data_IF_088635651689
#
_entry.id   IF_088635651689
#
_cell.length_a   1.000
_cell.length_b   1.000
_cell.length_c   1.000
_cell.angle_alpha   90.00
_cell.angle_beta   90.00
_cell.angle_gamma   90.00
#
_symmetry.space_group_name_H-M   'P 1'
#
loop_
_entity.id
_entity.type
_entity.pdbx_description
1 polymer ?
#
# COMPACT_ATOMS: atom_id res chain seq x y z
N UNK A 1 25.79 -5.92 -16.92
CA UNK A 1 24.46 -6.21 -16.05
C UNK A 1 23.49 -4.98 -15.94
N UNK A 2 24.48 -3.79 -15.27
CA UNK A 2 23.99 -2.94 -15.49
C UNK A 2 23.36 -2.20 -16.66
N UNK A 3 23.97 -1.86 -17.44
CA UNK A 3 23.46 -1.32 -18.84
C UNK A 3 22.32 -2.10 -19.37
N UNK A 4 22.19 -3.37 -19.52
CA UNK A 4 20.95 -4.35 -19.64
C UNK A 4 19.79 -4.41 -18.67
N UNK A 5 20.26 -3.81 -17.86
CA UNK A 5 18.98 -3.63 -17.07
C UNK A 5 18.44 -2.11 -17.20
N UNK A 6 19.82 -1.58 -17.30
CA UNK A 6 18.83 0.07 -17.55
C UNK A 6 17.98 0.09 -19.09
N UNK A 7 18.33 -0.44 -20.08
CA UNK A 7 17.66 -0.76 -21.70
C UNK A 7 16.76 -1.38 -21.11
N UNK A 8 16.76 -2.46 -20.23
CA UNK A 8 15.27 -2.93 -20.16
C UNK A 8 14.23 -2.33 -18.89
N UNK A 9 15.01 -1.42 -18.32
CA UNK A 9 13.94 -0.44 -17.78
C UNK A 9 13.40 0.69 -18.39
N UNK A 10 14.33 1.23 -19.59
CA UNK A 10 13.83 1.93 -20.75
C UNK A 10 12.51 1.41 -21.58
N UNK A 11 12.81 0.24 -21.74
CA UNK A 11 11.55 -0.74 -22.47
C UNK A 11 10.37 -0.47 -21.86
N UNK A 12 10.69 -1.37 -21.10
CA UNK A 12 10.39 -0.93 -19.39
C UNK A 12 8.96 -0.12 -18.97
N UNK A 13 8.71 1.37 -19.16
CA UNK A 13 8.40 2.41 -19.01
C UNK A 13 7.55 2.56 -20.42
N UNK A 14 8.04 2.29 -21.49
CA UNK A 14 7.55 2.89 -23.17
C UNK A 14 6.40 2.08 -23.27
N UNK A 15 6.40 0.55 -23.26
CA UNK A 15 5.22 -0.04 -23.21
C UNK A 15 4.65 -0.20 -22.34
N UNK A 16 4.62 -0.02 -20.95
CA UNK A 16 4.19 0.03 -20.30
C UNK A 16 3.33 1.17 -19.83
N UNK A 17 3.70 2.64 -20.52
CA UNK A 17 3.44 3.87 -20.66
C UNK A 17 2.02 3.76 -21.63
N UNK A 18 2.49 3.19 -22.55
CA UNK A 18 1.50 3.01 -23.77
C UNK A 18 0.15 2.10 -23.51
N UNK A 19 0.82 1.22 -22.55
CA UNK A 19 -0.45 0.50 -22.20
C UNK A 19 -1.25 0.76 -21.25
N UNK A 20 -0.96 1.64 -20.09
CA UNK A 20 -1.27 2.89 -19.34
C UNK A 20 -2.47 3.67 -20.18
N UNK A 21 -1.88 4.66 -21.16
CA UNK A 21 -2.63 5.50 -21.81
C UNK A 21 -3.33 4.72 -23.05
N UNK A 22 -3.61 3.47 -23.07
CA UNK A 22 -4.21 2.78 -24.12
C UNK A 22 -5.44 2.79 -23.07
N UNK A 23 -5.25 2.19 -22.06
CA UNK A 23 -5.73 1.49 -21.27
C UNK A 23 -7.44 3.30 -20.48
N UNK A 24 -6.60 4.12 -20.15
CA UNK A 24 -7.32 5.17 -20.05
C UNK A 24 -8.17 5.68 -21.49
N UNK A 25 -7.83 5.75 -22.48
CA UNK A 25 -8.55 5.61 -23.90
C UNK A 25 -9.67 4.73 -23.83
N UNK A 26 -9.73 3.53 -23.39
CA UNK A 26 -10.75 2.63 -23.68
C UNK A 26 -11.70 3.18 -22.66
N UNK A 27 -11.36 3.46 -20.83
CA UNK A 27 -12.05 3.87 -19.77
C UNK A 27 -12.57 4.71 -20.24
N UNK A 28 -12.25 5.74 -20.70
CA UNK A 28 -12.59 7.19 -21.38
C UNK A 28 -13.81 6.65 -22.20
N UNK A 29 -13.61 6.03 -23.25
CA UNK A 29 -14.72 5.44 -24.48
C UNK A 29 -15.62 4.74 -23.90
N UNK A 30 -15.89 3.84 -22.94
CA UNK A 30 -17.05 3.60 -22.13
C UNK A 30 -17.13 3.96 -20.98
N UNK A 31 -17.65 4.95 -20.70
CA UNK A 31 -17.75 6.30 -19.82
C UNK A 31 -17.43 5.38 -18.12
N UNK A 32 -15.86 5.71 -17.98
CA UNK A 32 -15.48 5.37 -16.92
C UNK A 32 -15.24 4.30 -16.11
N UNK A 33 -16.28 3.24 -16.96
CA UNK A 33 -16.48 2.34 -16.36
C UNK A 33 -15.22 1.18 -16.16
N UNK A 34 -14.33 0.67 -15.47
CA UNK A 34 -13.75 -0.03 -15.35
C UNK A 34 -13.43 -1.79 -15.31
N UNK A 35 -15.28 -2.36 -15.27
CA UNK A 35 -15.39 -3.37 -15.14
C UNK A 35 -15.28 -4.21 -16.81
N UNK A 36 -13.66 -5.05 -16.62
CA UNK A 36 -14.12 -5.80 -18.12
C UNK A 36 -15.04 -6.86 -18.38
N UNK A 37 -15.71 -6.94 -17.50
CA UNK A 37 -17.14 -7.83 -18.02
C UNK A 37 -17.91 -7.01 -18.57
N UNK A 38 -18.00 -6.16 -19.12
CA UNK A 38 -18.81 -5.28 -19.53
C UNK A 38 -18.77 -4.60 -20.91
N UNK A 39 -17.01 -4.85 -20.94
CA UNK A 39 -16.61 -4.46 -22.77
C UNK A 39 -16.89 -5.31 -23.60
N UNK A 40 -16.45 -5.45 -24.53
CA UNK A 40 -17.10 -6.02 -25.83
C UNK A 40 -16.12 -5.78 -27.30
N UNK A 41 -16.95 -5.47 -28.36
CA UNK A 41 -16.20 -5.30 -29.63
C UNK A 41 -15.74 -4.09 -29.98
N UNK A 42 -14.83 -3.70 -28.84
CA UNK A 42 -14.46 -2.56 -29.43
C UNK A 42 -13.18 -2.03 -30.58
N UNK A 43 -12.90 -3.05 -30.79
CA UNK A 43 -11.75 -3.04 -31.67
C UNK A 43 -12.65 -1.95 -32.68
N UNK A 44 -13.54 -2.55 -32.98
CA UNK A 44 -14.27 -2.18 -34.68
C UNK A 44 -14.54 -0.12 -34.15
N UNK A 45 -14.40 0.27 -33.05
CA UNK A 45 -14.59 1.92 -32.15
C UNK A 45 -13.58 2.16 -31.98
N UNK A 46 -12.31 1.48 -31.56
CA UNK A 46 -10.87 2.21 -30.84
C UNK A 46 -10.23 1.35 -31.86
N UNK A 47 -9.75 1.08 -33.29
CA UNK A 47 -8.74 0.50 -34.06
C UNK A 47 -7.41 0.83 -33.74
N UNK A 48 -7.41 2.68 -33.46
CA UNK A 48 -5.60 3.00 -33.13
C UNK A 48 -5.45 2.00 -31.72
N UNK A 49 -6.41 2.75 -30.94
CA UNK A 49 -6.44 2.21 -29.16
C UNK A 49 -5.74 0.50 -29.24
N UNK A 50 -6.08 -0.17 -29.96
CA UNK A 50 -6.24 -1.68 -30.30
C UNK A 50 -5.16 -1.69 -30.85
N UNK A 51 -4.48 -1.14 -31.72
CA UNK A 51 -3.30 -1.51 -32.62
C UNK A 51 -1.82 -1.54 -31.31
N UNK A 52 -2.29 0.10 -31.25
CA UNK A 52 -0.98 0.34 -30.09
C UNK A 52 -0.78 -0.29 -28.83
N UNK A 53 -2.21 -0.93 -28.02
CA UNK A 53 -2.48 -1.96 -27.26
C UNK A 53 -1.46 -3.41 -27.49
N UNK A 54 -1.95 -3.63 -28.77
CA UNK A 54 -1.39 -4.93 -29.24
C UNK A 54 0.50 -4.85 -29.23
N UNK A 55 0.54 -4.04 -29.92
CA UNK A 55 1.84 -3.84 -29.96
C UNK A 55 3.01 -3.83 -29.04
N UNK A 56 2.39 -2.99 -27.89
CA UNK A 56 2.77 -2.32 -26.39
C UNK A 56 2.60 -3.92 -25.76
N UNK A 57 1.50 -4.68 -26.03
CA UNK A 57 1.30 -6.15 -25.02
C UNK A 57 2.43 -7.18 -25.78
N UNK A 58 2.87 -7.28 -27.06
CA UNK A 58 3.44 -8.36 -27.84
C UNK A 58 5.02 -7.73 -27.22
N UNK A 59 5.45 -6.47 -27.40
CA UNK A 59 6.60 -6.23 -26.91
C UNK A 59 6.96 -6.08 -25.30
N UNK A 60 6.02 -6.62 -24.79
CA UNK A 60 5.99 -6.81 -23.07
C UNK A 60 5.92 -7.94 -22.96
N UNK A 61 5.63 -9.14 -23.49
CA UNK A 61 5.62 -10.49 -23.13
C UNK A 61 6.86 -11.04 -24.13
N UNK A 62 7.52 -10.35 -25.04
CA UNK A 62 8.76 -10.72 -25.32
C UNK A 62 8.91 -11.24 -26.93
N UNK A 63 7.26 -10.70 -27.96
CA UNK A 63 8.10 -11.66 -28.90
C UNK A 63 9.04 -11.23 -29.91
N UNK A 64 9.25 -12.15 -30.68
CA UNK A 64 10.28 -12.02 -31.59
C UNK A 64 10.08 -10.66 -32.06
N UNK A 65 11.47 -10.35 -32.80
CA UNK A 65 11.40 -9.04 -33.54
C UNK A 65 11.12 -7.72 -32.32
N UNK A 66 10.51 -7.67 -31.80
CA UNK A 66 10.03 -6.58 -30.60
C UNK A 66 11.39 -6.30 -29.56
N UNK A 67 11.34 -5.07 -29.33
CA UNK A 67 12.46 -4.63 -28.37
C UNK A 67 12.35 -5.24 -26.85
N UNK A 68 11.14 -5.24 -26.41
CA UNK A 68 11.54 -6.25 -25.30
C UNK A 68 11.75 -8.04 -25.38
N UNK A 69 12.03 -8.55 -26.37
CA UNK A 69 12.58 -10.11 -26.84
C UNK A 69 14.07 -9.68 -26.32
N UNK A 70 14.61 -8.71 -27.12
CA UNK A 70 15.99 -8.84 -26.98
C UNK A 70 16.39 -8.18 -25.39
N UNK A 71 15.51 -7.35 -24.78
CA UNK A 71 16.24 -6.65 -23.66
C UNK A 71 16.07 -8.17 -22.30
N UNK A 72 15.23 -9.07 -22.84
CA UNK A 72 14.57 -10.06 -21.64
C UNK A 72 15.62 -11.46 -22.25
N UNK A 73 15.94 -11.77 -23.12
CA UNK A 73 16.25 -12.76 -23.71
C UNK A 73 17.70 -12.84 -23.02
N UNK A 74 18.44 -11.62 -23.31
CA UNK A 74 19.94 -11.32 -22.49
C UNK A 74 19.97 -11.60 -20.92
N UNK A 75 18.52 -11.44 -20.62
CA UNK A 75 18.80 -11.51 -19.10
C UNK A 75 18.52 -12.77 -18.38
N UNK A 76 17.43 -12.97 -19.65
CA UNK A 76 17.24 -14.87 -19.03
C UNK A 76 18.65 -15.78 -18.93
N UNK A 77 19.32 -15.25 -20.32
CA UNK A 77 20.27 -15.93 -20.48
C UNK A 77 21.62 -16.05 -19.58
N UNK A 78 21.19 -15.25 -18.35
CA UNK A 78 22.41 -14.89 -17.39
C UNK A 78 21.66 -15.82 -16.19
N UNK A 79 20.68 -15.76 -16.30
CA UNK A 79 19.82 -16.77 -14.90
C UNK A 79 19.67 -18.15 -15.30
N UNK A 80 19.92 -19.25 -16.55
CA UNK A 80 19.49 -20.26 -17.00
C UNK A 80 20.27 -21.48 -15.99
N UNK A 81 21.40 -21.11 -15.68
CA UNK A 81 21.55 -21.89 -14.46
C UNK A 81 21.39 -22.14 -13.27
N UNK A 82 20.43 -20.91 -12.87
CA UNK A 82 19.76 -21.28 -11.18
C UNK A 82 18.23 -21.73 -11.77
N UNK A 83 17.50 -21.01 -13.17
CA UNK A 83 16.24 -21.76 -13.56
C UNK A 83 16.20 -23.75 -13.43
N UNK A 84 17.44 -24.10 -14.13
CA UNK A 84 17.84 -25.27 -14.43
C UNK A 84 17.21 -26.24 -12.61
N UNK A 85 17.88 -25.66 -11.56
CA UNK A 85 17.23 -26.07 -10.23
C UNK A 85 15.95 -26.04 -9.49
N UNK A 86 15.04 -24.96 -10.39
CA UNK A 86 13.96 -24.94 -9.82
C UNK A 86 12.84 -25.76 -10.56
N UNK A 87 13.33 -25.92 -11.90
CA UNK A 87 12.06 -26.94 -12.57
C UNK A 87 11.45 -27.95 -12.24
N UNK A 88 12.78 -28.68 -10.99
CA UNK A 88 12.30 -29.84 -10.46
C UNK A 88 11.65 -29.97 -9.19
N UNK A 89 11.59 -28.70 -8.30
CA UNK A 89 10.57 -28.28 -7.62
C UNK A 89 9.45 -28.20 -8.13
N UNK A 90 9.10 -27.36 -9.07
CA UNK A 90 7.92 -27.39 -10.00
C UNK A 90 7.37 -28.40 -10.12
N UNK A 91 7.97 -29.56 -10.55
CA UNK A 91 7.27 -30.65 -11.37
C UNK A 91 6.87 -31.36 -9.87
N UNK A 92 7.64 -31.28 -8.76
CA UNK A 92 6.98 -31.85 -7.56
C UNK A 92 5.87 -31.54 -6.66
N UNK A 93 5.94 -29.94 -6.80
CA UNK A 93 4.79 -29.58 -6.29
C UNK A 93 3.24 -28.82 -7.14
N UNK A 94 3.53 -29.64 -8.93
CA UNK A 94 2.47 -29.49 -9.71
C UNK A 94 0.75 -30.35 -9.32
N UNK A 95 1.25 -31.34 -8.15
CA UNK A 95 -0.16 -32.03 -7.75
C UNK A 95 -0.24 -31.06 -6.65
N UNK A 96 0.19 -30.37 -5.63
CA UNK A 96 -0.81 -29.81 -4.88
C UNK A 96 -0.83 -28.14 -5.35
N UNK A 97 -0.58 -27.79 -6.53
CA UNK A 97 -0.99 -26.65 -6.95
C UNK A 97 -2.50 -27.08 -7.77
N UNK A 98 -2.42 -28.49 -8.11
CA UNK A 98 -3.74 -28.70 -8.81
C UNK A 98 -4.57 -29.62 -7.53
N UNK A 99 -4.61 -29.53 -6.35
CA UNK A 99 -5.66 -30.16 -5.77
C UNK A 99 -6.02 -28.87 -5.29
N UNK A 100 -4.95 -27.91 -4.69
CA UNK A 100 -5.69 -26.58 -3.93
C UNK A 100 -5.20 -25.27 -5.09
N UNK A 101 -6.56 -25.41 -6.08
CA UNK A 101 -6.42 -24.43 -7.77
C UNK A 101 -7.29 -23.40 -7.37
N UNK A 102 -8.42 -23.82 -6.54
CA UNK A 102 -9.30 -22.96 -5.99
C UNK A 102 -9.00 -22.10 -4.54
N UNK A 103 -8.52 -22.30 -3.94
CA UNK A 103 -7.66 -21.70 -2.92
C UNK A 103 -7.06 -21.21 -3.43
N UNK A 104 -5.34 -21.14 -4.24
CA UNK A 104 -4.77 -20.52 -4.90
C UNK A 104 -5.42 -19.35 -5.73
N UNK A 105 -6.49 -20.02 -6.48
CA UNK A 105 -6.77 -18.26 -7.00
C UNK A 105 -7.54 -17.46 -6.65
N UNK A 106 -8.29 -17.66 -5.30
CA UNK A 106 -8.64 -17.02 -4.58
C UNK A 106 -7.26 -15.98 -3.30
N UNK A 107 -6.19 -16.79 -3.13
CA UNK A 107 -5.26 -15.88 -2.73
C UNK A 107 -4.43 -14.99 -3.28
N UNK A 108 -4.33 -15.38 -4.63
CA UNK A 108 -3.50 -14.37 -5.85
C UNK A 108 -4.45 -13.70 -6.41
N UNK A 109 -6.07 -13.36 -6.47
CA UNK A 109 -7.09 -12.66 -6.60
C UNK A 109 -7.48 -11.37 -5.66
N UNK A 110 -6.92 -11.93 -4.40
CA UNK A 110 -6.71 -10.56 -3.06
C UNK A 110 -5.39 -10.30 -3.26
N UNK A 111 -4.67 -10.06 -4.02
CA UNK A 111 -3.44 -9.51 -3.95
C UNK A 111 -2.63 -10.35 -2.82
N UNK A 112 -2.70 -11.52 -2.72
CA UNK A 112 -1.79 -12.26 -1.53
C UNK A 112 -2.37 -12.01 -0.30
N UNK A 113 -3.15 -11.38 0.01
CA UNK A 113 -3.45 -10.65 1.07
C UNK A 113 -3.23 -9.84 1.63
N UNK A 114 -1.63 -9.25 1.31
CA UNK A 114 -1.12 -7.86 1.90
C UNK A 114 -1.79 -7.02 2.57
N UNK A 115 -2.85 -6.84 2.25
CA UNK A 115 -3.91 -5.55 2.38
C UNK A 115 -4.23 -6.35 3.53
N UNK A 116 -4.56 -7.51 3.92
CA UNK A 116 -5.17 -7.88 4.96
C UNK A 116 -4.47 -8.06 5.93
N UNK A 117 -2.72 -8.71 5.88
CA UNK A 117 -1.80 -8.20 6.74
C UNK A 117 -1.32 -6.94 7.39
N UNK A 118 -1.38 -6.20 6.39
CA UNK A 118 -0.79 -4.57 6.40
C UNK A 118 -1.78 -3.80 7.49
N UNK A 119 -3.30 -3.67 7.04
CA UNK A 119 -4.50 -3.52 8.09
C UNK A 119 -4.47 -4.26 9.50
N UNK A 120 -4.65 -5.41 9.89
CA UNK A 120 -4.65 -6.33 10.97
C UNK A 120 -3.43 -6.14 11.37
N UNK A 121 -2.39 -6.27 11.16
CA UNK A 121 -1.06 -6.32 11.69
C UNK A 121 -0.34 -4.89 11.78
N UNK A 122 -0.13 -4.10 11.07
CA UNK A 122 0.35 -2.51 11.09
C UNK A 122 -0.48 -1.74 11.39
N UNK A 123 -1.99 -1.72 10.58
CA UNK A 123 -2.61 -0.41 11.04
C UNK A 123 -3.40 -0.19 12.29
N UNK A 124 -3.60 -1.49 12.62
CA UNK A 124 -4.22 -1.93 13.94
C UNK A 124 -3.71 -1.30 14.88
N UNK A 125 -1.64 -1.93 14.67
CA UNK A 125 -1.27 -1.12 16.11
C UNK A 125 -1.08 -0.24 15.99
N UNK A 126 -0.88 0.65 14.96
CA UNK A 126 -0.74 1.96 14.88
C UNK A 126 -2.00 2.49 15.82
N UNK A 127 -2.80 2.42 15.19
CA UNK A 127 -4.03 3.04 15.67
C UNK A 127 -4.39 2.85 17.29
N UNK A 128 -4.14 1.59 17.76
CA UNK A 128 -4.39 1.53 18.84
C UNK A 128 -3.18 2.10 20.02
N UNK A 129 -1.89 2.16 19.69
CA UNK A 129 -0.90 2.95 19.68
C UNK A 129 -1.08 4.53 19.98
N UNK A 130 -1.32 5.27 18.64
CA UNK A 130 -1.76 6.55 18.70
C UNK A 130 -2.92 7.01 19.84
N UNK A 131 -3.89 6.10 19.93
CA UNK A 131 -4.91 6.33 21.09
C UNK A 131 -4.47 6.18 22.33
N UNK A 132 -3.75 5.37 22.58
CA UNK A 132 -2.84 5.34 24.43
C UNK A 132 -2.90 6.24 24.15
N UNK A 133 -1.42 7.00 23.45
CA UNK A 133 -0.22 8.14 23.06
C UNK A 133 -1.26 9.63 23.40
N UNK A 134 -2.32 9.51 22.93
CA UNK A 134 -3.18 10.69 22.77
C UNK A 134 -4.02 10.76 23.95
N UNK A 135 -4.88 9.27 24.85
CA UNK A 135 -5.13 9.35 25.97
C UNK A 135 -4.28 9.94 27.34
N UNK A 136 -3.28 9.15 27.10
CA UNK A 136 -1.99 9.34 28.16
C UNK A 136 -1.71 10.85 28.23
N UNK A 137 -1.07 11.33 27.12
CA UNK A 137 -0.27 12.38 26.86
C UNK A 137 -1.23 13.74 27.12
N UNK A 138 -2.69 13.79 25.79
CA UNK A 138 -3.01 14.89 25.53
C UNK A 138 -4.09 14.95 26.96
N UNK A 139 -4.77 14.29 26.58
CA UNK A 139 -6.02 14.14 27.51
C UNK A 139 -5.52 13.73 29.23
N UNK A 140 -4.41 13.36 29.58
CA UNK A 140 -3.65 12.90 30.89
C UNK A 140 -2.94 13.89 30.94
N UNK A 141 -1.51 13.82 31.20
CA UNK A 141 -0.29 14.27 31.50
C UNK A 141 -0.67 15.64 31.07
N UNK A 142 -0.63 16.79 30.27
CA UNK A 142 -1.01 17.73 29.61
C UNK A 142 -2.08 18.35 30.23
N UNK A 143 -3.85 18.28 30.11
CA UNK A 143 -4.65 18.52 31.65
C UNK A 143 -3.66 18.55 32.71
N UNK A 144 -3.53 17.54 33.39
CA UNK A 144 -3.06 17.44 34.47
C UNK A 144 -1.94 18.66 34.77
N UNK A 145 -1.48 19.09 33.99
CA UNK A 145 -0.17 19.80 34.15
C UNK A 145 -0.68 21.08 33.60
N UNK A 146 -1.88 21.32 32.58
CA UNK A 146 -2.38 22.15 32.45
C UNK A 146 -3.76 23.37 33.02
N UNK A 147 -4.46 23.35 32.80
CA UNK A 147 -5.47 23.95 33.28
C UNK A 147 -6.38 23.44 34.38
N UNK A 148 -6.62 22.09 34.70
CA UNK A 148 -7.25 21.58 35.82
C UNK A 148 -5.85 21.45 37.13
N UNK A 149 -4.80 20.55 36.76
CA UNK A 149 -3.58 20.89 38.06
C UNK A 149 -3.24 22.60 38.40
N UNK A 150 -3.39 23.37 37.39
CA UNK A 150 -3.44 25.02 38.14
C UNK A 150 -4.48 25.32 38.51
N UNK A 151 -5.77 24.75 38.19
CA UNK A 151 -7.13 25.09 39.18
C UNK A 151 -6.80 24.37 40.31
N UNK A 152 -6.39 23.25 40.45
CA UNK A 152 -6.58 22.63 42.17
C UNK A 152 -4.80 22.70 42.57
N UNK A 153 -4.49 23.70 42.09
CA UNK A 153 -3.03 24.35 43.06
C UNK A 153 -3.29 25.67 43.21
N UNK A 154 -4.09 26.03 42.50
CA UNK A 154 -4.49 27.83 43.14
C UNK A 154 -5.55 27.68 44.38
N UNK A 155 -6.64 26.88 43.81
CA UNK A 155 -7.72 26.72 44.93
C UNK A 155 -7.20 26.19 46.58
N UNK A 156 -5.93 25.02 46.46
CA UNK A 156 -5.42 24.99 47.51
C UNK A 156 -4.19 25.81 48.37
N UNK A 157 -3.88 26.20 47.36
CA UNK A 157 -3.11 27.73 47.70
C UNK A 157 -4.03 28.85 48.47
N UNK A 158 -5.10 29.18 47.70
CA UNK A 158 -5.86 29.96 48.39
C UNK A 158 -6.63 30.01 49.35
N UNK A 159 -7.36 28.22 49.85
CA UNK A 159 -7.62 27.89 51.09
C UNK A 159 -6.30 27.87 52.26
N UNK A 160 -5.70 27.79 51.81
CA UNK A 160 -4.25 27.51 53.10
C UNK A 160 -3.97 29.62 53.36
N UNK A 161 -4.18 29.89 52.55
CA UNK A 161 -4.21 31.73 52.89
C UNK A 161 -5.24 32.00 53.57
N UNK A 162 -6.08 31.70 53.27
CA UNK A 162 -7.80 32.46 54.00
C UNK A 162 -7.26 31.36 55.33
N UNK A 163 -7.12 30.15 55.47
CA UNK A 163 -7.34 29.41 56.70
C UNK A 163 -6.30 30.09 57.95
N UNK A 164 -5.15 30.84 56.95
CA UNK A 164 -4.21 31.78 58.08
C UNK A 164 -4.90 33.57 58.54
N UNK A 165 -5.72 33.97 57.54
CA UNK A 165 -6.30 34.79 58.04
C UNK A 165 -7.32 34.93 58.95
N UNK A 166 -8.40 33.74 58.82
CA UNK A 166 -9.34 33.12 60.04
C UNK A 166 -8.19 33.17 61.57
N UNK A 167 -6.91 32.04 61.21
CA UNK A 167 -6.45 32.16 62.57
C UNK A 167 -5.75 33.57 63.64
N UNK A 168 -5.78 34.78 62.79
CA UNK A 168 -5.43 36.07 63.36
C UNK A 168 -6.24 36.71 63.77
N UNK A 169 -7.19 36.59 63.19
CA UNK A 169 -8.52 37.21 63.55
C UNK A 169 -9.07 36.57 64.75
N UNK A 170 -9.19 35.18 65.16
CA UNK A 170 -9.29 34.37 66.33
C UNK A 170 -8.25 34.71 67.28
N UNK A 171 -6.86 35.25 67.50
CA UNK A 171 -5.74 35.93 68.14
C UNK A 171 -6.13 37.43 68.83
N UNK A 172 -6.90 38.16 67.73
CA UNK A 172 -6.86 39.60 68.00
C UNK A 172 -8.42 39.74 69.29
N UNK A 173 -9.20 39.32 68.88
CA UNK A 173 -10.16 39.13 69.83
C UNK A 173 -10.13 38.52 71.27
N UNK A 174 -9.09 38.31 71.45
CA UNK A 174 -8.38 37.72 73.16
C UNK A 174 -7.23 39.02 73.64
#
# INVERSE_FOLDING_TARGET
>A
MSQLALFHLINHAFYKGLLFLGAGAVIHAVSDNQDFRKYGALIKFLPLTYSVMLIASLSLVAFPFMTGFYSKDFILDTVVYFIATIDIFIGLGSNFFSDNSYNIYGFFNQRFLIELFYNNYITNLILKLGGQTTKVIDKGSIELLGPYGLELGLVNLSRNIASLDTVKLNKKDK
#
